data_IF_291992806454
#
_entry.id   IF_291992806454
#
_cell.length_a   1.000
_cell.length_b   1.000
_cell.length_c   1.000
_cell.angle_alpha   90.00
_cell.angle_beta   90.00
_cell.angle_gamma   90.00
#
_symmetry.space_group_name_H-M   'P 1'
#
loop_
_entity.id
_entity.type
_entity.pdbx_description
1 polymer ?
#
# COMPACT_ATOMS: atom_id res chain seq x y z
N UNK A 1 15.26 16.81 10.23
CA UNK A 1 13.74 16.37 8.84
C UNK A 1 12.80 16.65 9.69
N UNK A 2 11.77 17.14 8.82
CA UNK A 2 10.60 17.73 9.72
C UNK A 2 9.57 16.51 8.50
N UNK A 3 8.52 15.86 9.66
CA UNK A 3 7.72 14.77 8.64
C UNK A 3 5.89 14.92 9.50
N UNK A 4 5.26 14.65 8.23
CA UNK A 4 3.70 14.55 8.75
C UNK A 4 3.53 13.01 9.76
N UNK A 5 2.98 13.39 10.52
CA UNK A 5 2.95 11.80 11.27
C UNK A 5 1.29 11.77 10.98
N UNK A 6 0.98 10.91 10.26
CA UNK A 6 -0.36 10.27 10.14
C UNK A 6 -0.91 9.39 11.53
N UNK A 7 -1.74 9.85 12.31
CA UNK A 7 -2.17 8.52 13.60
C UNK A 7 -3.48 8.09 12.91
N UNK A 8 -3.34 7.21 12.00
CA UNK A 8 -4.37 6.98 11.42
C UNK A 8 -3.93 5.61 11.35
N UNK A 9 -2.87 5.62 10.57
CA UNK A 9 -2.26 4.58 9.30
C UNK A 9 -1.02 4.23 10.47
N UNK A 10 -0.41 5.15 11.32
CA UNK A 10 1.24 5.39 11.69
C UNK A 10 2.15 5.71 11.12
N UNK A 11 1.93 6.14 9.82
CA UNK A 11 3.04 6.33 8.90
C UNK A 11 3.80 7.86 8.92
N UNK A 12 5.05 8.21 8.91
CA UNK A 12 5.55 9.44 8.70
C UNK A 12 6.22 9.21 7.56
N UNK A 13 5.57 10.29 6.98
CA UNK A 13 6.36 11.38 5.29
C UNK A 13 6.68 12.06 5.65
N UNK A 14 7.98 12.72 4.84
CA UNK A 14 8.77 13.52 5.00
C UNK A 14 8.25 15.05 4.06
N UNK A 15 8.70 15.81 4.79
CA UNK A 15 7.96 17.15 4.60
C UNK A 15 8.84 18.56 5.04
N UNK A 16 8.74 19.51 4.35
CA UNK A 16 9.02 20.88 4.84
C UNK A 16 8.28 21.61 4.86
N UNK A 17 8.18 22.72 5.86
CA UNK A 17 7.38 23.78 5.64
C UNK A 17 6.88 24.72 4.82
N UNK A 18 7.53 24.77 3.80
CA UNK A 18 6.60 25.30 2.45
C UNK A 18 5.78 24.72 1.78
N UNK A 19 5.82 23.65 1.78
CA UNK A 19 5.00 22.81 1.23
C UNK A 19 3.64 22.35 1.99
N UNK A 20 3.98 22.36 3.43
CA UNK A 20 3.12 22.55 4.51
C UNK A 20 2.05 23.96 4.93
N UNK A 21 3.03 24.79 4.17
CA UNK A 21 2.51 26.37 3.96
C UNK A 21 1.09 26.30 2.74
N UNK A 22 1.33 25.60 2.06
CA UNK A 22 0.56 25.81 0.74
C UNK A 22 -0.43 24.36 1.21
N UNK A 23 0.16 23.37 1.34
CA UNK A 23 -1.03 22.42 1.93
C UNK A 23 -2.03 23.09 3.21
N UNK A 24 -1.82 23.51 3.90
CA UNK A 24 -2.62 24.26 4.73
C UNK A 24 -3.00 25.17 4.88
N UNK A 25 -2.84 26.18 3.95
CA UNK A 25 -2.88 27.71 4.34
C UNK A 25 -1.67 28.59 5.22
N UNK A 26 -1.70 27.67 6.21
CA UNK A 26 -0.76 28.58 7.48
C UNK A 26 0.45 28.51 7.53
N UNK A 27 0.80 30.15 8.02
CA UNK A 27 2.36 30.46 8.44
C UNK A 27 3.33 29.17 8.81
N UNK A 28 4.49 29.80 8.81
CA UNK A 28 5.80 28.87 9.26
C UNK A 28 5.36 29.44 11.03
N UNK A 29 5.02 30.18 11.52
CA UNK A 29 4.90 30.30 13.21
C UNK A 29 3.95 29.53 13.40
N UNK A 30 2.80 29.80 13.17
CA UNK A 30 1.78 28.73 12.94
C UNK A 30 2.25 27.23 12.95
N UNK A 31 2.42 26.88 12.29
CA UNK A 31 3.29 25.38 11.86
C UNK A 31 4.25 25.05 12.83
N UNK A 32 5.12 26.13 13.17
CA UNK A 32 6.14 25.85 14.83
C UNK A 32 5.77 25.76 16.12
N UNK A 33 4.41 26.42 15.89
CA UNK A 33 3.50 26.50 16.83
C UNK A 33 2.89 25.35 17.19
N UNK A 34 2.12 24.56 16.40
CA UNK A 34 1.56 23.04 16.24
C UNK A 34 2.48 22.08 16.31
N UNK A 35 3.83 22.07 15.88
CA UNK A 35 5.00 21.31 16.18
C UNK A 35 5.43 21.12 17.66
N UNK A 36 6.12 22.12 18.41
CA UNK A 36 6.07 22.92 19.59
C UNK A 36 5.11 22.32 21.04
N UNK A 37 4.28 22.39 20.53
CA UNK A 37 2.62 22.27 21.50
C UNK A 37 2.32 21.02 20.83
N UNK A 38 2.56 19.69 20.06
CA UNK A 38 2.28 18.81 19.80
C UNK A 38 0.79 18.64 19.13
N UNK A 39 0.41 19.72 18.64
CA UNK A 39 -0.91 20.04 18.15
C UNK A 39 -1.34 18.85 16.62
N UNK A 40 -2.65 18.41 16.69
CA UNK A 40 -3.03 18.37 15.37
C UNK A 40 -3.32 19.31 14.05
N UNK A 41 -2.58 19.09 13.05
CA UNK A 41 -2.91 20.01 11.65
C UNK A 41 -4.65 19.26 11.02
N UNK A 42 -5.58 19.91 11.96
CA UNK A 42 -7.05 19.45 11.37
C UNK A 42 -7.46 19.52 9.98
N UNK A 43 -6.84 20.44 9.06
CA UNK A 43 -6.97 20.17 7.89
C UNK A 43 -6.53 18.82 6.68
N UNK A 44 -5.32 18.41 7.39
CA UNK A 44 -5.05 17.09 6.87
C UNK A 44 -4.83 16.26 7.75
N UNK A 45 -5.53 16.33 8.89
CA UNK A 45 -5.25 15.48 9.89
C UNK A 45 -4.11 14.41 10.24
N UNK A 46 -3.31 15.10 10.11
CA UNK A 46 -1.46 14.81 10.74
C UNK A 46 -0.92 15.47 12.44
N UNK A 47 -0.03 15.33 12.34
CA UNK A 47 1.00 15.80 13.58
C UNK A 47 2.16 16.37 13.14
N UNK A 48 3.29 17.05 13.39
CA UNK A 48 4.15 17.45 13.10
C UNK A 48 5.04 16.93 13.56
N UNK A 49 5.81 15.91 12.89
CA UNK A 49 6.98 15.06 13.70
C UNK A 49 8.46 15.38 12.87
N UNK A 50 9.35 15.37 14.45
CA UNK A 50 10.81 15.00 13.72
C UNK A 50 11.42 13.92 14.09
N UNK A 51 12.94 13.67 13.90
CA UNK A 51 13.60 12.77 14.75
C UNK A 51 13.68 12.51 15.76
N UNK A 52 13.79 13.48 16.52
CA UNK A 52 13.19 13.00 18.38
C UNK A 52 11.80 12.78 18.95
N UNK A 53 11.35 12.80 17.95
CA UNK A 53 9.73 12.01 18.09
C UNK A 53 9.78 10.59 18.46
N UNK A 54 9.32 9.97 19.69
CA UNK A 54 9.37 9.10 20.18
C UNK A 54 8.30 7.96 19.53
N UNK A 55 8.50 6.53 19.94
CA UNK A 55 7.06 5.39 19.62
C UNK A 55 6.13 6.15 20.77
N UNK A 56 6.49 6.58 22.06
CA UNK A 56 5.50 6.78 23.22
C UNK A 56 5.24 7.93 22.53
N UNK A 57 4.94 9.11 22.24
CA UNK A 57 4.73 10.09 21.56
C UNK A 57 3.52 9.66 20.25
N UNK A 58 4.02 9.16 19.28
CA UNK A 58 3.61 8.66 18.60
C UNK A 58 2.42 7.66 18.69
N UNK A 59 2.05 6.96 19.95
CA UNK A 59 1.16 6.42 20.25
C UNK A 59 0.39 7.09 21.03
N UNK A 60 0.68 8.12 21.66
CA UNK A 60 -0.14 8.98 22.45
C UNK A 60 -1.19 9.40 21.47
N UNK A 61 -0.50 10.17 20.57
CA UNK A 61 -1.25 10.81 19.14
C UNK A 61 -2.57 9.96 18.47
N UNK A 62 -2.11 8.70 18.23
CA UNK A 62 -2.64 7.81 17.27
C UNK A 62 -4.09 7.17 18.28
N UNK A 63 -3.91 7.11 20.07
CA UNK A 63 -4.83 6.69 20.78
C UNK A 63 -6.02 8.00 20.98
N UNK A 64 -5.54 9.23 20.94
CA UNK A 64 -6.33 10.29 20.81
C UNK A 64 -7.14 10.32 19.79
N UNK A 65 -6.81 9.84 18.68
CA UNK A 65 -7.89 10.18 17.35
C UNK A 65 -9.11 9.19 17.58
N UNK A 66 -10.23 9.94 17.75
CA UNK A 66 -11.88 9.66 17.82
C UNK A 66 -12.20 9.90 16.43
N UNK A 67 -12.58 8.52 15.54
CA UNK A 67 -13.54 8.11 14.69
C UNK A 67 -15.07 8.05 14.82
N UNK A 68 -15.96 8.64 14.00
CA UNK A 68 -17.17 8.31 14.45
C UNK A 68 -18.14 6.87 13.61
N UNK A 69 -18.40 6.28 14.67
CA UNK A 69 -19.46 4.91 14.37
C UNK A 69 -18.37 4.04 14.90
N UNK A 70 -16.98 4.56 14.72
CA UNK A 70 -15.84 3.05 15.18
C UNK A 70 -16.52 1.90 16.31
N UNK A 71 -16.78 0.48 15.56
CA UNK A 71 -16.78 0.07 15.99
C UNK A 71 -15.79 -1.42 16.23
N UNK A 72 -15.69 -1.93 17.74
CA UNK A 72 -14.48 -3.13 17.81
C UNK A 72 -14.94 -4.23 17.82
N UNK A 73 -14.39 -4.82 16.55
CA UNK A 73 -15.00 -6.76 17.27
C UNK A 73 -13.36 -7.81 17.99
N UNK A 74 -13.95 -8.61 18.20
CA UNK A 74 -12.72 -9.45 19.16
C UNK A 74 -12.04 -10.31 17.74
N UNK A 75 -11.14 -10.30 17.51
CA UNK A 75 -9.92 -11.20 16.10
C UNK A 75 -10.22 -12.79 16.56
N UNK A 76 -10.44 -13.21 15.56
CA UNK A 76 -11.17 -14.83 15.59
C UNK A 76 -9.62 -15.60 15.97
N UNK A 77 -10.19 -16.42 16.90
CA UNK A 77 -9.32 -17.33 17.57
C UNK A 77 -7.99 -16.60 18.39
N UNK A 78 -8.31 -15.10 18.99
CA UNK A 78 -7.15 -14.67 19.77
C UNK A 78 -7.93 -15.11 21.14
N UNK A 79 -9.06 -15.61 21.50
CA UNK A 79 -9.46 -15.70 23.06
C UNK A 79 -9.59 -14.31 23.45
N UNK A 80 -10.29 -13.27 22.95
CA UNK A 80 -10.55 -12.43 23.25
C UNK A 80 -9.55 -11.47 23.26
N UNK A 81 -8.19 -11.74 23.28
CA UNK A 81 -6.82 -11.01 23.75
C UNK A 81 -6.64 -9.74 22.46
N UNK A 82 -7.09 -9.60 21.44
CA UNK A 82 -7.35 -8.78 20.16
C UNK A 82 -8.58 -8.02 20.09
N UNK A 83 -8.85 -6.70 20.02
CA UNK A 83 -9.99 -5.76 18.83
C UNK A 83 -9.19 -5.72 17.77
N UNK A 84 -10.05 -5.69 16.87
CA UNK A 84 -9.92 -4.90 15.27
C UNK A 84 -10.66 -3.81 15.08
N UNK A 85 -10.95 -2.51 14.97
CA UNK A 85 -11.89 -1.69 14.79
C UNK A 85 -11.94 -2.03 12.93
N UNK A 86 -13.24 -1.57 12.48
CA UNK A 86 -13.49 -1.20 11.03
C UNK A 86 -13.03 0.04 10.35
N UNK A 87 -12.50 0.70 10.80
CA UNK A 87 -11.06 1.49 10.88
C UNK A 87 -9.75 1.11 10.90
N UNK A 88 -9.57 -0.03 10.95
CA UNK A 88 -8.18 -1.09 10.84
C UNK A 88 -7.47 -0.65 12.24
N UNK A 89 -7.90 0.16 13.14
CA UNK A 89 -7.34 0.19 14.24
C UNK A 89 -7.07 -1.21 15.23
N UNK A 90 -5.99 -1.50 15.94
CA UNK A 90 -5.74 -2.98 16.71
C UNK A 90 -5.84 -2.48 18.34
N UNK A 91 -6.35 -3.22 19.44
CA UNK A 91 -6.10 -2.91 20.62
C UNK A 91 -5.81 -4.99 21.24
N UNK A 92 -4.90 -4.55 21.91
CA UNK A 92 -4.85 -5.97 22.82
C UNK A 92 -5.58 -5.52 24.11
N UNK A 93 -6.18 -6.83 24.95
CA UNK A 93 -6.64 -6.51 25.86
C UNK A 93 -5.87 -7.40 27.11
N UNK A 94 -5.73 -7.01 28.16
CA UNK A 94 -5.21 -7.74 29.52
C UNK A 94 -6.36 -7.40 30.79
N UNK A 95 -6.13 -8.03 31.54
CA UNK A 95 -6.92 -8.41 32.21
C UNK A 95 -7.62 -6.89 32.76
N UNK A 96 -6.65 -5.91 32.96
CA UNK A 96 -7.38 -4.54 34.03
C UNK A 96 -7.13 -3.51 32.75
N UNK A 97 -6.47 -3.72 31.60
CA UNK A 97 -6.24 -2.66 30.73
C UNK A 97 -6.29 -3.16 29.16
N UNK A 98 -6.69 -2.24 29.00
CA UNK A 98 -6.29 -1.87 26.82
C UNK A 98 -5.52 -1.18 26.40
N UNK A 99 -4.32 -1.42 25.86
CA UNK A 99 -3.46 -1.30 25.09
C UNK A 99 -3.65 -0.90 23.20
N UNK A 100 -3.47 0.22 23.02
CA UNK A 100 -3.78 0.30 21.32
C UNK A 100 -2.19 -0.46 20.90
N UNK A 101 -2.63 -0.96 20.11
CA UNK A 101 -1.37 -1.64 18.71
C UNK A 101 -1.19 -1.09 17.54
N UNK A 102 0.30 -0.27 17.14
CA UNK A 102 0.28 0.51 15.88
C UNK A 102 0.57 -0.30 14.76
N UNK A 103 -0.01 -0.38 14.17
CA UNK A 103 0.22 -0.71 12.32
C UNK A 103 1.79 -0.39 11.92
N UNK A 104 2.24 -1.05 11.29
CA UNK A 104 3.37 -0.47 10.70
C UNK A 104 3.55 -1.07 9.27
N UNK A 105 3.83 0.20 8.46
CA UNK A 105 4.11 -0.12 6.84
C UNK A 105 5.15 -1.43 6.50
N UNK A 106 4.96 -2.20 5.75
CA UNK A 106 5.66 -3.04 5.40
C UNK A 106 6.70 -2.55 3.78
N UNK A 107 7.74 -2.10 4.16
CA UNK A 107 8.37 -1.16 3.10
C UNK A 107 8.23 -1.75 1.75
N UNK A 108 8.43 -3.59 1.40
CA UNK A 108 8.03 -4.11 0.27
C UNK A 108 6.85 -4.02 -0.14
N UNK A 109 6.10 -4.30 0.38
CA UNK A 109 4.48 -4.42 -0.17
C UNK A 109 3.83 -3.46 -0.12
N UNK A 110 4.37 -1.86 0.77
CA UNK A 110 3.33 -0.80 1.10
C UNK A 110 2.15 -0.78 1.64
N UNK A 111 1.96 -2.31 2.43
CA UNK A 111 0.58 -2.60 2.99
C UNK A 111 1.22 -2.44 4.32
N UNK A 112 0.03 -2.05 5.43
CA UNK A 112 0.10 -2.22 6.76
C UNK A 112 -0.09 -3.25 7.66
N UNK A 113 0.89 -3.53 8.39
CA UNK A 113 0.88 -5.01 9.29
C UNK A 113 1.00 -5.32 10.72
N UNK A 114 0.04 -5.82 11.17
CA UNK A 114 0.10 -6.09 12.84
C UNK A 114 0.76 -7.12 13.12
N UNK A 115 1.14 -7.49 14.35
CA UNK A 115 1.83 -8.75 15.31
C UNK A 115 0.53 -9.15 15.84
N UNK A 116 -0.51 -10.01 15.89
CA UNK A 116 -1.53 -10.30 16.80
C UNK A 116 -1.77 -12.48 17.05
N UNK A 117 -2.79 -12.67 17.29
CA UNK A 117 -2.98 -13.93 17.39
C UNK A 117 -4.23 -13.39 16.40
N UNK A 118 -4.18 -14.54 15.75
CA UNK A 118 -5.61 -14.83 15.03
C UNK A 118 -5.63 -16.53 14.16
N UNK A 119 -6.45 -17.07 14.63
CA UNK A 119 -6.90 -18.19 14.06
C UNK A 119 -5.88 -19.40 14.70
N UNK A 120 -6.01 -18.78 16.21
CA UNK A 120 -4.87 -19.43 17.32
C UNK A 120 -3.41 -19.56 16.55
N UNK A 121 -3.27 -18.61 15.92
CA UNK A 121 -1.50 -18.20 15.33
C UNK A 121 -1.15 -16.82 15.59
N UNK A 122 0.19 -17.07 16.08
CA UNK A 122 0.92 -15.30 16.88
C UNK A 122 1.43 -15.12 15.36
N UNK A 123 1.20 -13.83 14.63
CA UNK A 123 1.93 -14.15 13.43
C UNK A 123 2.10 -12.57 13.04
N UNK A 124 2.85 -12.02 12.08
CA UNK A 124 2.46 -10.55 11.18
C UNK A 124 1.30 -11.28 10.27
N UNK A 125 0.10 -10.40 10.34
CA UNK A 125 -0.37 -10.43 9.33
C UNK A 125 -0.86 -8.90 8.78
N UNK A 126 -1.40 -8.93 7.49
CA UNK A 126 -1.75 -7.49 6.56
C UNK A 126 -3.24 -7.02 7.48
N UNK A 127 -2.98 -6.02 7.99
CA UNK A 127 -3.78 -5.31 8.38
C UNK A 127 -5.11 -5.11 7.61
N UNK A 128 -5.40 -4.74 6.16
CA UNK A 128 -6.01 -5.00 5.73
C UNK A 128 -7.37 -6.48 5.75
N UNK A 129 -6.78 -7.20 5.61
CA UNK A 129 -6.96 -8.82 5.54
C UNK A 129 -7.60 -9.24 6.86
N UNK A 130 -7.24 -8.76 8.06
CA UNK A 130 -7.83 -8.66 9.34
C UNK A 130 -9.43 -7.84 9.30
N UNK A 131 -9.09 -6.73 9.07
CA UNK A 131 -10.52 -6.01 8.52
C UNK A 131 -11.48 -6.39 7.82
N UNK A 132 -11.40 -7.07 7.06
CA UNK A 132 -12.09 -7.19 6.01
C UNK A 132 -12.32 -8.83 6.13
N UNK A 133 -12.19 -9.87 7.01
CA UNK A 133 -12.48 -11.12 7.15
C UNK A 133 -13.79 -10.68 8.61
N UNK A 134 -13.20 -9.20 9.61
CA UNK A 134 -13.95 -9.06 10.64
C UNK A 134 -15.84 -8.15 10.48
N UNK A 135 -15.41 -7.29 9.24
CA UNK A 135 -16.22 -6.27 8.88
C UNK A 135 -17.01 -6.72 7.09
N UNK A 136 -16.27 -7.16 6.43
CA UNK A 136 -16.58 -7.05 4.79
C UNK A 136 -17.37 -9.01 4.65
N UNK A 137 -16.49 -9.73 5.39
CA UNK A 137 -17.05 -11.12 5.32
C UNK A 137 -15.57 -11.78 4.85
N UNK A 138 -16.06 -12.80 4.34
CA UNK A 138 -15.13 -14.17 3.48
C UNK A 138 -15.28 -13.88 1.87
N UNK A 139 -13.84 -13.49 1.34
CA UNK A 139 -14.12 -13.78 -0.12
C UNK A 139 -14.62 -14.75 -0.85
N UNK A 140 -15.52 -14.73 -1.76
CA UNK A 140 -15.77 -15.85 -2.95
C UNK A 140 -14.44 -16.48 -3.66
N UNK A 141 -14.51 -18.09 -3.85
CA UNK A 141 -13.92 -18.48 -4.79
C UNK A 141 -13.06 -17.68 -5.90
N UNK A 142 -11.58 -16.71 -6.07
CA UNK A 142 -11.01 -16.83 -6.90
C UNK A 142 -11.30 -15.06 -6.44
N UNK A 143 -11.60 -14.54 -5.85
CA UNK A 143 -12.04 -12.95 -5.01
C UNK A 143 -10.57 -12.80 -4.83
N UNK A 144 -9.94 -11.51 -4.92
CA UNK A 144 -8.94 -10.98 -3.68
C UNK A 144 -9.16 -9.47 -3.27
N UNK A 145 -8.81 -9.57 -2.25
CA UNK A 145 -8.62 -7.77 -1.13
C UNK A 145 -8.51 -7.16 -1.96
N UNK A 146 -8.95 -5.90 -2.42
CA UNK A 146 -8.80 -4.86 -2.83
C UNK A 146 -9.32 -3.48 -2.20
N UNK A 147 -8.53 -2.45 -2.62
CA UNK A 147 -8.32 -1.21 -1.80
C UNK A 147 -9.21 -0.14 -2.74
N UNK A 148 -10.74 0.05 -2.84
CA UNK A 148 -11.58 0.50 -3.64
C UNK A 148 -11.01 2.12 -4.12
N UNK A 149 -10.47 2.54 -3.28
CA UNK A 149 -9.93 4.52 -3.09
C UNK A 149 -8.16 3.81 -4.18
N UNK A 150 -8.01 2.69 -4.19
CA UNK A 150 -6.15 2.03 -4.31
C UNK A 150 -5.20 2.57 -3.35
N UNK A 151 -5.39 3.15 -2.24
CA UNK A 151 -4.51 3.50 -0.96
C UNK A 151 -4.45 2.09 -0.22
N UNK A 152 -3.47 1.68 -0.04
CA UNK A 152 -2.87 0.24 0.84
C UNK A 152 -3.30 0.34 2.16
N UNK A 153 -2.72 1.62 2.53
CA UNK A 153 -2.79 1.83 3.92
C UNK A 153 -3.59 2.41 4.70
N UNK A 154 -4.75 2.85 3.69
CA UNK A 154 -6.44 2.93 4.01
C UNK A 154 -7.65 2.07 4.55
N UNK A 155 -7.35 1.46 5.20
CA UNK A 155 -7.89 -0.07 6.23
C UNK A 155 -9.15 0.28 6.60
N UNK A 156 -9.96 1.10 6.59
CA UNK A 156 -11.02 1.13 6.53
C UNK A 156 -12.17 0.60 5.76
N UNK A 157 -12.95 -0.18 6.43
CA UNK A 157 -13.48 -1.18 5.67
C UNK A 157 -14.59 -0.90 4.52
N UNK A 158 -15.06 -0.10 4.68
CA UNK A 158 -15.74 1.12 3.32
C UNK A 158 -15.16 0.83 2.20
N UNK A 159 -13.72 1.16 2.24
CA UNK A 159 -12.77 1.40 1.67
C UNK A 159 -12.25 0.12 1.13
N UNK A 160 -13.00 -1.69 1.36
CA UNK A 160 -12.21 -2.65 1.20
C UNK A 160 -13.57 -3.30 0.73
N UNK A 161 -13.01 -4.12 -0.61
CA UNK A 161 -14.02 -5.00 -1.49
C UNK A 161 -13.31 -6.54 -1.59
N UNK A 162 -13.47 -7.25 -1.66
CA UNK A 162 -13.45 -8.78 -2.30
C UNK A 162 -13.93 -8.59 -3.42
N UNK A 163 -12.72 -8.55 -4.88
CA UNK A 163 -13.11 -8.36 -5.82
C UNK A 163 -12.45 -9.80 -7.27
N UNK A 164 -13.28 -9.99 -8.01
CA UNK A 164 -12.31 -11.72 -9.31
C UNK A 164 -11.10 -10.33 -9.48
N UNK A 165 -10.33 -11.02 -9.71
CA UNK A 165 -8.59 -11.12 -10.28
C UNK A 165 -8.94 -10.08 -11.88
N UNK A 166 -10.02 -10.65 -12.45
CA UNK A 166 -10.53 -10.23 -13.77
C UNK A 166 -10.83 -8.79 -13.63
N UNK A 167 -12.09 -8.44 -13.05
CA UNK A 167 -12.44 -6.97 -12.60
C UNK A 167 -11.15 -6.16 -11.88
N UNK A 168 -10.09 -6.82 -11.22
CA UNK A 168 -8.67 -6.29 -10.67
C UNK A 168 -8.29 -5.37 -11.86
N UNK A 169 -7.89 -6.85 -12.58
CA UNK A 169 -7.09 -6.23 -14.15
C UNK A 169 -7.94 -5.57 -14.89
N UNK A 170 -8.88 -5.09 -15.02
CA UNK A 170 -9.67 -4.17 -15.78
C UNK A 170 -9.58 -2.47 -14.86
N UNK A 171 -9.69 -3.00 -13.22
CA UNK A 171 -9.41 -1.87 -12.76
C UNK A 171 -8.28 -0.82 -12.78
N UNK A 172 -7.22 -2.21 -12.35
CA UNK A 172 -5.56 -1.27 -12.19
C UNK A 172 -4.53 -1.66 -13.53
N UNK A 173 -4.67 -2.27 -14.78
CA UNK A 173 -4.44 -2.66 -15.74
C UNK A 173 -3.75 -1.65 -16.20
N UNK A 174 -4.60 -0.23 -16.66
CA UNK A 174 -3.75 1.08 -17.23
C UNK A 174 -2.54 1.56 -16.33
N UNK A 175 -2.45 1.13 -14.83
CA UNK A 175 -1.13 1.55 -13.90
C UNK A 175 0.00 0.53 -14.94
N UNK A 176 -0.49 -0.62 -15.09
CA UNK A 176 1.05 -1.32 -15.67
C UNK A 176 1.95 -0.54 -17.18
N UNK A 177 3.33 -0.48 -16.45
CA UNK A 177 4.04 0.10 -17.63
C UNK A 177 4.43 -0.51 -18.42
N UNK A 178 3.53 -0.52 -19.54
CA UNK A 178 3.75 -2.32 -20.11
C UNK A 178 5.00 -1.19 -21.32
N UNK A 179 5.65 -1.79 -21.61
CA UNK A 179 6.87 -0.88 -22.64
C UNK A 179 6.61 -1.74 -24.10
N UNK A 180 6.12 -0.70 -25.10
CA UNK A 180 5.99 -1.21 -26.39
C UNK A 180 7.52 -2.22 -27.07
N UNK A 181 7.45 -3.03 -27.81
CA UNK A 181 8.18 -3.73 -28.24
C UNK A 181 8.19 -3.88 -30.20
N UNK A 182 9.36 -3.82 -30.49
CA UNK A 182 9.07 -4.01 -31.92
C UNK A 182 10.71 -5.62 -32.55
N UNK A 183 9.68 -6.27 -33.26
CA UNK A 183 10.18 -7.12 -33.92
C UNK A 183 11.08 -6.50 -34.68
N UNK A 184 12.38 -6.90 -35.13
CA UNK A 184 13.32 -6.21 -36.39
C UNK A 184 13.81 -7.33 -37.25
N UNK A 185 13.77 -7.07 -38.86
CA UNK A 185 14.36 -7.98 -39.34
C UNK A 185 15.74 -8.07 -39.27
N UNK A 186 17.06 -8.86 -38.90
CA UNK A 186 18.27 -8.58 -38.79
C UNK A 186 19.05 -8.10 -39.66
N UNK A 187 18.38 -8.32 -41.00
CA UNK A 187 19.43 -8.32 -42.38
C UNK A 187 19.52 -6.70 -43.00
N UNK A 188 17.81 -6.50 -42.89
CA UNK A 188 17.46 -5.49 -43.26
C UNK A 188 16.88 -4.07 -42.61
N UNK A 189 17.28 -4.67 -41.06
CA UNK A 189 17.00 -3.58 -39.86
C UNK A 189 15.20 -2.98 -40.15
N UNK A 190 14.54 -3.45 -41.10
CA UNK A 190 13.25 -3.13 -40.19
C UNK A 190 12.27 -3.87 -39.89
N UNK A 191 11.35 -2.99 -39.66
CA UNK A 191 10.39 -3.26 -37.97
C UNK A 191 9.18 -4.01 -39.15
N UNK A 192 9.41 -5.73 -38.13
CA UNK A 192 8.24 -6.61 -38.95
C UNK A 192 6.96 -6.58 -38.12
N UNK A 193 7.21 -6.32 -37.02
CA UNK A 193 5.75 -6.25 -36.43
C UNK A 193 6.12 -5.38 -34.71
N UNK A 194 4.96 -4.67 -34.72
CA UNK A 194 4.96 -3.78 -32.79
C UNK A 194 4.04 -4.43 -31.93
N UNK A 195 4.50 -4.47 -30.73
CA UNK A 195 3.83 -5.46 -29.73
C UNK A 195 3.80 -3.85 -28.57
N UNK A 196 2.46 -4.11 -27.93
CA UNK A 196 2.23 -3.71 -26.88
C UNK A 196 3.12 -4.04 -25.87
N UNK A 197 3.85 -4.88 -25.44
CA UNK A 197 4.62 -5.36 -24.85
C UNK A 197 5.76 -6.62 -24.91
N UNK A 198 6.66 -6.85 -24.01
CA UNK A 198 7.48 -7.81 -24.29
C UNK A 198 6.69 -9.39 -24.21
N UNK A 199 5.77 -9.49 -23.28
CA UNK A 199 4.72 -10.80 -22.91
C UNK A 199 3.69 -11.11 -24.20
N UNK A 200 3.63 -10.13 -24.68
CA UNK A 200 2.92 -9.86 -26.06
C UNK A 200 3.29 -9.99 -27.58
N UNK A 201 4.87 -10.34 -27.08
CA UNK A 201 5.74 -10.44 -28.50
C UNK A 201 6.33 -12.19 -28.33
N UNK A 202 6.50 -12.23 -26.76
CA UNK A 202 6.42 -13.41 -26.41
C UNK A 202 5.32 -14.23 -26.91
N UNK A 203 4.14 -14.63 -27.05
CA UNK A 203 3.11 -15.41 -27.03
C UNK A 203 2.38 -15.13 -28.46
N UNK A 204 2.95 -13.99 -29.26
CA UNK A 204 2.41 -14.15 -30.56
C UNK A 204 3.89 -14.54 -31.92
N UNK A 205 4.80 -14.37 -31.31
CA UNK A 205 6.02 -14.88 -31.92
C UNK A 205 6.68 -16.16 -31.34
N UNK A 206 6.10 -17.14 -30.34
CA UNK A 206 6.20 -18.30 -29.42
C UNK A 206 7.65 -18.07 -29.25
N UNK A 207 7.73 -16.89 -28.48
CA UNK A 207 8.97 -16.89 -27.90
C UNK A 207 8.95 -16.87 -26.35
N UNK A 208 9.36 -17.38 -25.06
CA UNK A 208 9.31 -17.41 -23.63
C UNK A 208 9.55 -15.61 -24.02
N UNK A 209 8.70 -15.49 -22.76
CA UNK A 209 8.81 -13.58 -22.14
C UNK A 209 10.02 -13.61 -21.49
N UNK A 210 11.48 -14.63 -21.24
CA UNK A 210 12.50 -14.14 -21.15
C UNK A 210 13.50 -13.90 -21.97
N UNK A 211 13.02 -14.91 -22.85
CA UNK A 211 13.99 -14.56 -24.21
C UNK A 211 13.96 -13.29 -25.03
N UNK A 212 12.38 -12.76 -24.77
CA UNK A 212 12.33 -11.27 -25.59
C UNK A 212 12.96 -10.46 -24.83
N UNK A 213 12.88 -10.60 -23.34
CA UNK A 213 12.86 -9.44 -22.83
C UNK A 213 14.83 -9.31 -22.52
N UNK A 214 15.12 -10.28 -22.95
CA UNK A 214 17.10 -10.45 -22.74
C UNK A 214 17.57 -10.18 -24.44
N UNK A 215 16.49 -10.43 -24.94
CA UNK A 215 16.90 -9.56 -26.82
C UNK A 215 16.85 -8.19 -26.58
N UNK A 216 15.59 -7.66 -26.20
CA UNK A 216 15.13 -5.99 -25.73
C UNK A 216 16.41 -5.47 -24.60
N UNK A 217 16.83 -6.23 -24.20
CA UNK A 217 17.87 -5.56 -23.15
C UNK A 217 19.82 -6.06 -23.43
N UNK A 218 19.58 -6.83 -24.73
CA UNK A 218 20.91 -6.96 -25.51
C UNK A 218 22.15 -8.15 -24.61
N UNK A 219 21.03 -8.83 -23.41
CA UNK A 219 21.82 -10.17 -22.80
C UNK A 219 21.74 -11.12 -23.61
N UNK A 220 21.16 -11.29 -24.77
CA UNK A 220 21.11 -12.36 -25.74
C UNK A 220 20.97 -12.60 -26.90
N UNK A 221 22.21 -13.15 -27.84
CA UNK A 221 22.84 -13.03 -29.35
C UNK A 221 21.40 -13.58 -30.05
N UNK A 222 20.44 -13.03 -30.78
CA UNK A 222 19.25 -13.97 -31.81
C UNK A 222 20.16 -14.85 -32.45
N UNK A 223 20.28 -15.80 -32.41
CA UNK A 223 20.75 -17.26 -33.25
C UNK A 223 19.50 -17.80 -34.32
N UNK A 224 18.12 -16.96 -34.67
CA UNK A 224 17.21 -17.51 -35.50
C UNK A 224 16.70 -16.22 -36.42
N UNK A 225 17.78 -14.88 -35.98
CA UNK A 225 17.57 -14.07 -37.06
C UNK A 225 16.62 -13.10 -36.69
N UNK A 226 15.81 -13.30 -35.81
CA UNK A 226 14.95 -12.23 -35.02
C UNK A 226 15.40 -11.37 -33.77
N UNK A 227 15.64 -9.84 -34.16
CA UNK A 227 15.95 -9.01 -32.90
C UNK A 227 14.38 -8.62 -32.17
N UNK A 228 15.08 -8.16 -31.41
CA UNK A 228 13.23 -7.36 -30.56
C UNK A 228 14.35 -6.35 -30.02
N UNK A 229 13.28 -5.12 -29.63
CA UNK A 229 13.60 -3.43 -29.31
C UNK A 229 12.81 -3.47 -28.39
N UNK A 230 12.95 -2.79 -27.44
CA UNK A 230 11.79 -1.54 -26.85
C UNK A 230 11.70 -0.93 -27.77
N UNK A 231 10.51 -0.26 -27.96
CA UNK A 231 10.41 1.15 -28.92
C UNK A 231 9.97 2.29 -27.89
N UNK A 232 10.51 3.34 -28.24
CA UNK A 232 10.74 4.38 -27.66
C UNK A 232 9.45 5.28 -27.57
#
# INVERSE_FOLDING_TARGET
MLYLYDPRTNILTETNYKDLELLTGKSYSSLSTHKSKKMKLSKINCYLADEKTTLKQRKEWYVKEKYHNEVWKAVEGSGDKFLVSNYGRFKRLYKSSEKFLLPYLHKRSGDLFIKVQFKNKVKKYKASHLVAYHFVGNPKPGEVLHHKNLIKTDNFFVNLEYITKEKLGKKTGFRSTSKPVVRIDKDTMEVLEEFKSVREAGRKCFFSYQTVLDRCNKKSIPRDGDVFMFAD
#
